data_IF_273485036946
#
_entry.id   IF_273485036946
#
_cell.length_a   1.000
_cell.length_b   1.000
_cell.length_c   1.000
_cell.angle_alpha   90.00
_cell.angle_beta   90.00
_cell.angle_gamma   90.00
#
_symmetry.space_group_name_H-M   'P 1'
#
loop_
_entity.id
_entity.type
_entity.pdbx_description
1 polymer ?
#
# COMPACT_ATOMS: atom_id res chain seq x y z
N UNK A 1 23.45 -43.38 -11.43
CA UNK A 1 23.22 -42.78 -10.57
C UNK A 1 23.43 -41.19 -10.76
N UNK A 2 22.31 -40.94 -11.19
CA UNK A 2 21.90 -39.08 -11.93
C UNK A 2 21.13 -39.09 -10.72
N UNK A 3 21.71 -38.25 -9.46
CA UNK A 3 21.12 -37.49 -8.78
C UNK A 3 20.44 -35.88 -9.40
N UNK A 4 19.42 -35.92 -9.70
CA UNK A 4 18.70 -34.57 -9.62
C UNK A 4 18.40 -33.74 -8.86
N UNK A 5 19.27 -32.73 -8.50
CA UNK A 5 19.18 -31.54 -7.40
C UNK A 5 18.31 -30.98 -7.77
N UNK A 6 16.78 -31.38 -7.55
CA UNK A 6 15.88 -30.50 -7.81
C UNK A 6 15.97 -29.06 -7.00
N UNK A 7 16.33 -28.16 -7.15
CA UNK A 7 16.76 -27.01 -6.17
C UNK A 7 15.25 -26.57 -6.11
N UNK A 8 14.73 -26.92 -4.86
CA UNK A 8 12.99 -26.06 -3.97
C UNK A 8 13.47 -24.88 -4.26
N UNK A 9 12.79 -24.15 -5.73
CA UNK A 9 12.93 -22.49 -5.16
C UNK A 9 12.29 -22.36 -4.45
N UNK A 10 13.05 -21.40 -3.51
CA UNK A 10 12.79 -21.04 -1.99
C UNK A 10 11.66 -19.78 -2.48
N UNK A 11 10.58 -19.99 -3.10
CA UNK A 11 9.48 -19.03 -3.24
C UNK A 11 8.81 -18.23 -1.72
N UNK A 12 9.51 -18.25 -0.81
CA UNK A 12 9.58 -17.37 0.35
C UNK A 12 8.92 -16.13 -0.17
N UNK A 13 7.61 -15.84 -0.56
CA UNK A 13 7.19 -14.37 -1.31
C UNK A 13 7.60 -13.20 -0.82
N UNK A 14 8.23 -12.02 -1.18
CA UNK A 14 8.27 -11.25 -0.81
C UNK A 14 7.54 -9.81 0.03
N UNK A 15 5.91 -10.61 0.52
CA UNK A 15 5.56 -9.97 1.27
C UNK A 15 5.30 -11.16 2.71
N UNK A 16 5.93 -12.23 2.50
CA UNK A 16 6.14 -13.53 3.49
C UNK A 16 7.99 -12.88 4.22
N UNK A 17 7.97 -12.39 2.93
CA UNK A 17 9.71 -12.27 4.09
C UNK A 17 9.85 -10.79 4.76
N UNK A 18 8.49 -9.73 4.07
CA UNK A 18 8.88 -8.58 4.56
C UNK A 18 7.92 -8.52 5.62
N UNK A 19 6.38 -9.22 5.43
CA UNK A 19 5.34 -8.59 6.60
C UNK A 19 5.30 -9.92 7.51
N UNK A 20 5.96 -10.48 7.40
CA UNK A 20 6.81 -11.85 8.28
C UNK A 20 7.99 -10.99 9.14
N UNK A 21 8.81 -10.24 9.04
CA UNK A 21 10.30 -9.52 9.14
C UNK A 21 9.40 -9.45 11.11
N UNK A 22 10.09 -9.85 11.94
CA UNK A 22 10.20 -9.50 13.11
C UNK A 22 11.24 -8.39 13.65
N UNK A 23 11.92 -8.10 12.76
CA UNK A 23 12.89 -6.87 12.70
C UNK A 23 11.98 -5.54 12.97
N UNK A 24 12.47 -4.77 13.98
CA UNK A 24 12.33 -3.30 14.44
C UNK A 24 12.49 -2.75 12.83
N UNK A 25 13.46 -2.87 12.18
CA UNK A 25 14.02 -2.16 11.28
C UNK A 25 12.74 -2.31 10.01
N UNK A 26 12.56 -3.65 9.48
CA UNK A 26 11.28 -3.89 8.97
C UNK A 26 10.45 -3.54 9.12
N UNK A 27 9.65 -3.60 10.19
CA UNK A 27 8.69 -3.32 10.60
C UNK A 27 8.54 -1.59 10.64
N UNK A 28 9.58 -1.01 10.71
CA UNK A 28 9.25 0.88 10.70
C UNK A 28 9.57 0.95 9.20
N UNK A 29 10.23 0.70 8.54
CA UNK A 29 10.10 0.52 7.14
C UNK A 29 8.35 0.61 6.64
N UNK A 30 8.13 -0.37 6.62
CA UNK A 30 6.36 -1.75 6.18
C UNK A 30 5.88 0.64 7.09
N UNK A 31 5.80 0.48 8.12
CA UNK A 31 4.75 1.52 9.01
C UNK A 31 4.95 2.91 7.95
N UNK A 32 6.21 3.53 7.78
CA UNK A 32 6.60 4.56 6.38
C UNK A 32 6.16 4.54 5.43
N UNK A 33 6.18 3.60 4.86
CA UNK A 33 5.66 3.07 3.22
C UNK A 33 4.25 3.29 3.38
N UNK A 34 3.30 2.84 4.13
CA UNK A 34 2.17 2.88 4.60
C UNK A 34 1.31 4.15 4.69
N UNK A 35 1.78 4.92 5.81
CA UNK A 35 1.73 6.03 6.65
C UNK A 35 2.03 6.79 5.40
N UNK A 36 2.63 6.77 4.74
CA UNK A 36 3.38 7.79 3.49
C UNK A 36 2.06 7.60 2.23
N UNK A 37 2.13 6.50 2.01
CA UNK A 37 0.97 6.26 1.00
C UNK A 37 -0.40 6.76 1.19
N UNK A 38 -0.77 6.01 2.41
CA UNK A 38 -2.36 6.50 3.46
C UNK A 38 -2.44 7.78 3.53
N UNK A 39 -1.54 8.59 3.68
CA UNK A 39 -1.22 10.10 4.13
C UNK A 39 -1.40 10.73 3.02
N UNK A 40 -1.18 10.51 1.65
CA UNK A 40 -1.10 11.33 0.62
C UNK A 40 -2.70 11.18 -0.02
N UNK A 41 -3.09 10.08 0.39
CA UNK A 41 -4.50 9.64 -0.51
C UNK A 41 -5.42 10.23 0.89
N UNK A 42 -5.12 10.36 2.24
CA UNK A 42 -6.13 11.27 3.14
C UNK A 42 -5.78 12.63 2.55
N UNK A 43 -4.70 13.00 2.51
CA UNK A 43 -4.19 14.27 2.11
C UNK A 43 -5.31 14.48 0.42
N UNK A 44 -5.31 14.17 -0.49
CA UNK A 44 -6.05 14.12 -1.58
C UNK A 44 -7.49 14.49 -0.99
N UNK A 45 -8.12 13.61 -0.27
CA UNK A 45 -9.46 13.17 -0.40
C UNK A 45 -9.74 14.65 0.84
N UNK A 46 -9.04 15.23 1.61
CA UNK A 46 -9.26 16.43 2.41
C UNK A 46 -9.50 17.91 1.51
N UNK A 47 -8.62 17.90 0.62
CA UNK A 47 -8.84 18.53 -0.67
C UNK A 47 -10.00 18.71 -1.13
N UNK A 48 -10.57 16.93 -1.84
CA UNK A 48 -11.55 17.03 -2.68
C UNK A 48 -12.93 17.26 -1.63
N UNK A 49 -13.04 16.97 -0.13
CA UNK A 49 -14.03 17.14 0.56
C UNK A 49 -14.28 18.95 0.71
N UNK A 50 -12.74 19.83 0.47
CA UNK A 50 -12.96 21.20 0.52
C UNK A 50 -13.62 21.98 -0.50
N UNK A 51 -13.08 21.18 -1.93
CA UNK A 51 -13.19 21.17 -3.39
C UNK A 51 -15.06 21.57 -3.14
N UNK A 52 -15.99 20.26 -2.94
CA UNK A 52 -17.02 20.05 -2.99
C UNK A 52 -17.40 21.48 -1.88
N UNK A 53 -17.27 21.72 -0.83
CA UNK A 53 -17.90 22.58 -0.54
C UNK A 53 -17.44 24.18 -0.69
N UNK A 54 -16.83 24.42 -1.75
CA UNK A 54 -16.10 25.95 -1.99
C UNK A 54 -17.18 25.62 -3.28
N UNK A 55 -17.70 25.34 -3.93
CA UNK A 55 -18.65 25.29 -4.79
C UNK A 55 -19.84 24.21 -4.58
N UNK A 56 -20.47 24.72 -3.21
CA UNK A 56 -21.59 24.02 -2.97
C UNK A 56 -22.90 23.64 -3.84
N UNK A 57 -22.07 22.49 -4.80
CA UNK A 57 -23.34 22.07 -6.47
C UNK A 57 -22.72 20.64 -6.80
N UNK A 58 -23.26 19.54 -6.03
CA UNK A 58 -23.32 18.47 -6.81
C UNK A 58 -23.09 18.29 -8.57
N UNK A 59 -21.75 18.14 -8.75
CA UNK A 59 -21.79 18.27 -10.65
C UNK A 59 -21.24 16.74 -10.42
N UNK A 60 -20.08 16.11 -9.84
CA UNK A 60 -19.61 14.86 -9.73
C UNK A 60 -20.83 13.39 -9.50
N UNK A 61 -21.96 13.83 -8.82
CA UNK A 61 -22.35 12.68 -7.88
C UNK A 61 -23.55 12.65 -9.65
N UNK A 62 -23.82 13.95 -9.90
CA UNK A 62 -25.22 14.19 -10.57
C UNK A 62 -24.80 14.12 -12.44
N UNK A 63 -23.86 14.06 -12.94
CA UNK A 63 -23.95 13.78 -14.25
C UNK A 63 -24.15 12.62 -14.97
N UNK A 64 -25.27 12.66 -15.00
CA UNK A 64 -25.79 11.10 -16.13
C UNK A 64 -27.36 11.34 -16.27
#
# INVERSE_FOLDING_TARGET
MITATAEHEDERGFFTRWFMSTNHKDIGILYLFTSGFVGLIAVAFTVYMRMELKDPGVLIVTEN
#
